data_IF_720264416038
#
_entry.id   IF_720264416038
#
_cell.length_a   1.000
_cell.length_b   1.000
_cell.length_c   1.000
_cell.angle_alpha   90.00
_cell.angle_beta   90.00
_cell.angle_gamma   90.00
#
_symmetry.space_group_name_H-M   'P 1'
#
loop_
_entity.id
_entity.type
_entity.pdbx_description
1 polymer ?
#
# COMPACT_ATOMS: atom_id res chain seq x y z
N UNK A 1 48.50 -25.69 1.90
CA UNK A 1 48.68 -25.32 2.80
C UNK A 1 47.23 -24.19 3.53
N UNK A 2 45.88 -25.01 4.01
CA UNK A 2 45.21 -24.98 5.41
C UNK A 2 44.59 -23.72 5.59
N UNK A 3 43.31 -23.68 6.09
CA UNK A 3 42.43 -24.55 6.67
C UNK A 3 41.38 -24.35 6.96
N UNK A 4 39.96 -25.02 6.81
CA UNK A 4 38.73 -24.69 7.19
C UNK A 4 38.64 -24.87 8.76
N UNK A 5 37.25 -24.26 8.67
CA UNK A 5 36.64 -24.18 10.19
C UNK A 5 35.02 -23.55 10.16
N UNK A 6 33.73 -23.89 9.87
CA UNK A 6 33.06 -25.09 10.67
C UNK A 6 32.42 -24.08 12.07
N UNK A 7 31.50 -23.25 11.73
CA UNK A 7 30.57 -22.90 12.98
C UNK A 7 28.90 -24.20 12.59
N UNK A 8 29.19 -25.19 14.03
CA UNK A 8 27.72 -26.15 14.36
C UNK A 8 27.63 -25.57 15.22
N UNK A 9 26.14 -24.86 15.52
CA UNK A 9 25.53 -25.08 17.19
C UNK A 9 24.33 -23.97 17.04
N UNK A 10 22.94 -23.95 16.59
CA UNK A 10 21.88 -23.96 18.26
C UNK A 10 20.84 -24.58 17.23
N UNK A 11 20.34 -25.73 17.11
CA UNK A 11 19.03 -25.66 17.66
C UNK A 11 18.51 -26.49 18.25
N UNK A 12 18.00 -26.38 19.30
CA UNK A 12 17.93 -27.23 20.78
C UNK A 12 16.44 -28.21 20.76
N UNK A 13 17.35 -29.26 20.85
CA UNK A 13 16.99 -30.62 21.22
C UNK A 13 16.21 -30.27 22.51
N UNK A 14 14.87 -30.11 22.86
CA UNK A 14 13.98 -30.37 23.93
C UNK A 14 12.81 -31.64 23.88
N UNK A 15 13.94 -32.65 24.51
CA UNK A 15 13.29 -33.80 24.84
C UNK A 15 13.34 -33.65 26.18
N UNK A 16 12.39 -34.72 26.73
CA UNK A 16 11.85 -34.64 28.04
C UNK A 16 11.04 -33.39 28.97
N UNK A 17 9.91 -33.91 28.93
CA UNK A 17 8.46 -33.84 30.24
C UNK A 17 8.29 -35.32 30.68
N UNK A 18 9.50 -35.90 31.87
CA UNK A 18 9.03 -37.71 32.25
C UNK A 18 7.10 -37.32 32.42
N UNK A 19 7.09 -38.40 31.64
CA UNK A 19 6.04 -39.86 32.77
C UNK A 19 5.19 -39.64 34.06
N UNK A 20 4.06 -39.96 33.72
CA UNK A 20 3.40 -40.19 34.90
C UNK A 20 1.44 -40.04 34.89
N UNK A 21 1.39 -40.45 33.72
CA UNK A 21 -0.24 -41.13 34.01
C UNK A 21 -0.64 -42.35 33.18
N UNK A 22 -0.82 -43.72 33.82
CA UNK A 22 -1.13 -44.73 34.02
C UNK A 22 -2.40 -44.71 32.63
N UNK A 23 -2.58 -45.58 31.54
CA UNK A 23 -3.30 -45.55 30.46
C UNK A 23 -4.91 -45.91 31.42
N UNK A 24 -5.72 -45.37 31.96
CA UNK A 24 -6.53 -45.64 33.03
C UNK A 24 -7.74 -46.47 31.38
N UNK A 25 -7.53 -47.45 32.08
CA UNK A 25 -8.57 -48.20 30.90
C UNK A 25 -9.74 -47.56 30.13
N UNK A 26 -9.74 -47.56 29.28
CA UNK A 26 -10.96 -47.25 28.09
C UNK A 26 -12.11 -47.97 28.76
N UNK A 27 -12.82 -47.78 29.46
CA UNK A 27 -14.00 -48.54 30.07
C UNK A 27 -14.98 -48.87 28.67
N UNK A 28 -14.87 -49.42 27.45
CA UNK A 28 -15.76 -49.61 26.44
C UNK A 28 -16.62 -49.83 26.70
N UNK A 29 -17.72 -49.39 27.43
CA UNK A 29 -19.04 -49.97 27.37
C UNK A 29 -19.95 -50.75 26.26
N UNK A 30 -19.62 -52.32 26.02
CA UNK A 30 -20.22 -52.34 24.96
C UNK A 30 -21.46 -51.96 24.97
N UNK A 31 -21.97 -51.47 24.04
CA UNK A 31 -23.76 -51.48 23.67
C UNK A 31 -24.61 -52.36 24.05
N UNK A 32 -25.16 -52.26 24.80
CA UNK A 32 -26.33 -53.50 24.59
C UNK A 32 -26.80 -54.15 23.83
N UNK A 33 -27.19 -55.21 22.79
CA UNK A 33 -27.17 -55.45 21.99
C UNK A 33 -28.73 -55.42 21.45
N UNK A 34 -29.49 -54.27 21.96
CA UNK A 34 -30.93 -53.69 22.08
C UNK A 34 -30.75 -52.35 21.20
N UNK A 35 -29.68 -51.65 21.34
CA UNK A 35 -29.72 -50.36 20.11
C UNK A 35 -29.27 -50.57 18.66
N UNK A 36 -29.21 -51.79 17.87
CA UNK A 36 -28.79 -51.89 16.80
C UNK A 36 -30.13 -51.54 15.83
N UNK A 37 -30.78 -50.76 15.74
CA UNK A 37 -31.66 -50.82 14.65
C UNK A 37 -31.09 -50.84 13.60
N UNK A 38 -31.76 -51.30 12.38
CA UNK A 38 -31.18 -50.84 10.94
C UNK A 38 -31.09 -49.56 10.65
N UNK A 39 -31.76 -49.09 11.29
CA UNK A 39 -31.86 -47.06 10.99
C UNK A 39 -30.26 -46.42 11.54
N UNK A 40 -30.33 -46.82 12.78
CA UNK A 40 -29.08 -46.32 13.23
C UNK A 40 -27.60 -46.65 12.98
N UNK A 41 -27.84 -47.54 12.20
CA UNK A 41 -26.36 -48.54 11.19
C UNK A 41 -26.60 -47.45 9.88
N UNK A 42 -27.70 -47.17 9.48
CA UNK A 42 -27.63 -46.05 8.48
C UNK A 42 -27.36 -44.51 9.20
N UNK A 43 -27.47 -43.94 9.53
CA UNK A 43 -27.60 -42.74 10.29
C UNK A 43 -25.93 -43.02 10.95
N UNK A 44 -25.07 -43.99 11.19
CA UNK A 44 -23.56 -43.92 11.50
C UNK A 44 -23.12 -43.85 10.21
N UNK A 45 -23.76 -44.66 9.08
CA UNK A 45 -22.94 -44.64 7.67
C UNK A 45 -22.94 -43.25 7.26
N UNK A 46 -23.83 -42.14 7.26
CA UNK A 46 -24.17 -40.84 7.02
C UNK A 46 -22.90 -39.99 8.02
N UNK A 47 -23.11 -40.43 9.02
CA UNK A 47 -22.53 -39.16 9.96
C UNK A 47 -20.73 -39.87 9.55
N UNK A 48 -20.58 -41.07 9.46
CA UNK A 48 -19.09 -41.07 8.91
C UNK A 48 -18.85 -40.79 7.67
N UNK A 49 -19.71 -40.46 6.99
CA UNK A 49 -19.56 -40.26 5.44
C UNK A 49 -19.41 -38.67 5.32
N UNK A 50 -20.59 -37.92 6.35
CA UNK A 50 -19.93 -36.35 6.46
C UNK A 50 -18.76 -36.47 7.21
N UNK A 51 -18.46 -37.10 8.19
CA UNK A 51 -16.98 -36.53 9.20
C UNK A 51 -15.97 -37.03 7.77
N UNK A 52 -16.10 -37.59 7.15
CA UNK A 52 -15.17 -37.86 5.70
C UNK A 52 -14.71 -36.51 5.20
N UNK A 53 -16.07 -36.45 4.51
CA UNK A 53 -16.40 -35.00 3.90
C UNK A 53 -15.50 -34.05 4.50
N UNK A 54 -16.27 -33.54 5.52
CA UNK A 54 -15.32 -32.63 6.27
C UNK A 54 -13.56 -32.30 6.72
N UNK A 55 -13.41 -33.87 6.55
CA UNK A 55 -12.00 -34.10 6.86
C UNK A 55 -11.06 -33.60 5.69
N UNK A 56 -11.89 -34.11 4.57
CA UNK A 56 -11.49 -34.01 2.89
C UNK A 56 -11.61 -32.60 3.04
N UNK A 57 -12.49 -31.90 3.57
CA UNK A 57 -12.39 -30.07 2.87
C UNK A 57 -11.81 -29.36 4.01
N UNK A 58 -11.31 -30.17 5.01
CA UNK A 58 -10.44 -29.06 6.21
C UNK A 58 -8.49 -29.38 5.66
N UNK A 59 -8.54 -31.21 5.05
CA UNK A 59 -7.17 -30.94 4.73
C UNK A 59 -7.06 -30.00 3.11
N UNK A 60 -8.13 -30.14 2.13
CA UNK A 60 -7.75 -29.05 1.25
C UNK A 60 -7.43 -27.30 1.62
N UNK A 61 -8.67 -27.33 2.80
CA UNK A 61 -7.91 -25.60 3.32
C UNK A 61 -6.99 -25.92 3.90
N UNK A 62 -6.09 -26.55 4.63
CA UNK A 62 -5.01 -26.72 4.89
C UNK A 62 -4.04 -26.66 4.06
N UNK A 63 -3.86 -27.33 3.23
CA UNK A 63 -3.07 -27.57 2.35
C UNK A 63 -3.26 -25.95 0.98
N UNK A 64 -4.09 -25.15 0.59
CA UNK A 64 -4.54 -24.25 0.32
C UNK A 64 -3.74 -22.83 1.30
N UNK A 65 -4.05 -23.45 2.14
CA UNK A 65 -3.61 -22.48 3.38
C UNK A 65 -1.82 -22.29 3.79
N UNK A 66 -1.68 -23.79 3.02
CA UNK A 66 0.40 -23.74 3.41
C UNK A 66 0.97 -23.72 2.22
N UNK A 67 0.14 -23.11 0.85
CA UNK A 67 0.64 -22.62 -0.37
C UNK A 67 0.39 -21.19 -0.16
N UNK A 68 -0.54 -20.52 0.53
CA UNK A 68 -0.67 -18.98 0.59
C UNK A 68 0.39 -18.70 1.24
N UNK A 69 0.72 -19.55 2.85
CA UNK A 69 1.92 -18.77 3.50
C UNK A 69 3.25 -19.48 2.84
N UNK A 70 3.56 -20.25 2.30
CA UNK A 70 4.46 -20.41 1.15
C UNK A 70 5.26 -18.95 0.33
N UNK A 71 4.06 -18.67 -0.19
CA UNK A 71 3.85 -17.41 -1.31
C UNK A 71 4.68 -16.20 -0.39
N UNK A 72 3.36 -16.17 0.91
CA UNK A 72 3.52 -14.99 1.78
C UNK A 72 5.23 -14.99 2.28
N UNK A 73 5.73 -16.25 2.49
CA UNK A 73 6.97 -16.38 2.95
C UNK A 73 8.13 -16.03 1.75
N UNK A 74 7.93 -15.81 0.57
CA UNK A 74 8.34 -15.60 -0.36
C UNK A 74 8.54 -14.20 -1.00
N UNK A 75 7.56 -13.64 -0.36
CA UNK A 75 7.59 -12.30 -1.11
C UNK A 75 8.01 -11.53 0.51
N UNK A 76 8.37 -11.87 1.30
CA UNK A 76 8.70 -11.46 2.90
C UNK A 76 10.02 -11.61 2.41
N UNK A 77 10.69 -12.62 1.83
CA UNK A 77 12.03 -13.03 1.98
C UNK A 77 12.58 -12.07 0.55
N UNK A 78 11.86 -11.66 -0.45
CA UNK A 78 11.85 -10.60 -1.80
C UNK A 78 12.00 -8.85 -0.92
N UNK A 79 11.04 -9.23 -0.17
CA UNK A 79 10.91 -7.59 0.27
C UNK A 79 12.22 -7.00 1.15
N UNK A 80 12.78 -8.44 2.29
CA UNK A 80 14.38 -8.54 2.67
C UNK A 80 15.29 -8.09 1.41
N UNK A 81 15.13 -9.03 0.66
CA UNK A 81 16.18 -8.86 -0.21
C UNK A 81 16.19 -7.64 -1.30
N UNK A 82 15.44 -6.81 -1.02
CA UNK A 82 14.63 -5.24 -1.82
C UNK A 82 15.53 -4.21 -0.69
N UNK A 83 15.09 -4.08 0.38
CA UNK A 83 15.67 -3.47 0.89
C UNK A 83 16.73 -3.69 1.44
N UNK A 84 17.58 -4.59 1.11
CA UNK A 84 19.48 -4.94 1.54
C UNK A 84 20.03 -4.58 0.18
N UNK A 85 19.54 -4.37 -1.39
CA UNK A 85 20.08 -3.92 -2.22
C UNK A 85 19.85 -2.28 -2.43
N UNK A 86 18.65 -2.05 -2.12
CA UNK A 86 18.56 -0.48 -1.76
C UNK A 86 19.23 0.18 -0.54
N UNK A 87 19.74 -0.95 0.38
CA UNK A 87 20.56 -0.32 1.48
C UNK A 87 22.29 -0.16 0.74
N UNK A 88 22.58 -0.83 0.23
CA UNK A 88 24.10 -1.33 -0.82
C UNK A 88 24.22 -0.42 -2.14
N UNK A 89 23.28 -0.17 -2.44
CA UNK A 89 23.21 1.13 -3.44
C UNK A 89 23.15 2.31 -2.85
N UNK A 90 22.51 2.32 -1.89
CA UNK A 90 22.76 3.97 -1.04
C UNK A 90 24.25 3.77 -0.77
N UNK A 91 24.83 2.93 -0.29
CA UNK A 91 26.23 3.29 0.34
C UNK A 91 26.79 3.33 -0.75
N UNK A 92 27.02 2.62 -1.66
CA UNK A 92 27.68 2.63 -3.16
C UNK A 92 27.95 4.51 -2.84
N UNK A 93 26.43 4.98 -3.28
CA UNK A 93 26.21 6.31 -3.69
C UNK A 93 26.97 6.94 -3.16
N UNK A 94 26.97 6.90 -1.71
CA UNK A 94 27.61 7.34 -0.83
C UNK A 94 28.94 7.33 -0.66
N UNK A 95 30.09 6.87 -0.58
CA UNK A 95 30.97 6.25 -1.04
C UNK A 95 31.31 6.87 -2.56
N UNK A 96 30.60 7.17 -3.14
CA UNK A 96 30.84 7.62 -4.74
C UNK A 96 31.20 9.33 -4.58
N UNK A 97 29.91 9.40 -4.05
CA UNK A 97 30.03 10.90 -3.76
C UNK A 97 31.14 11.40 -2.60
N UNK A 98 31.65 10.65 -1.39
CA UNK A 98 32.62 11.03 -0.81
C UNK A 98 33.72 10.76 -1.51
N UNK A 99 34.44 9.96 -2.28
CA UNK A 99 35.27 10.27 -3.82
C UNK A 99 35.36 11.07 -4.92
N UNK A 100 34.29 11.63 -5.37
CA UNK A 100 34.10 12.95 -5.54
C UNK A 100 34.64 14.33 -5.28
N UNK A 101 33.65 14.57 -4.02
CA UNK A 101 33.96 15.33 -3.02
C UNK A 101 35.71 15.62 -2.71
N UNK A 102 36.55 14.22 -2.63
CA UNK A 102 37.82 14.38 -2.48
C UNK A 102 38.80 14.44 -4.08
N UNK A 103 38.20 14.33 -5.05
CA UNK A 103 38.80 14.58 -6.12
C UNK A 103 38.61 16.04 -6.25
N UNK A 104 37.45 16.65 -6.15
CA UNK A 104 37.25 17.96 -6.45
C UNK A 104 38.07 18.95 -5.12
N UNK A 105 38.45 18.11 -4.06
CA UNK A 105 39.31 19.11 -2.89
C UNK A 105 40.75 19.63 -3.73
N UNK A 106 41.16 18.09 -4.34
CA UNK A 106 42.35 17.97 -4.70
C UNK A 106 42.35 18.75 -6.20
N UNK A 107 41.25 18.81 -6.91
CA UNK A 107 41.35 19.94 -7.92
C UNK A 107 41.44 21.13 -7.72
N UNK A 108 40.54 21.55 -6.40
CA UNK A 108 41.03 23.04 -6.22
C UNK A 108 41.99 23.14 -5.38
N UNK A 109 42.69 22.23 -4.86
CA UNK A 109 44.19 22.49 -4.14
C UNK A 109 45.38 23.17 -5.46
N UNK A 110 45.36 21.70 -6.17
CA UNK A 110 45.88 21.86 -7.74
C UNK A 110 45.76 23.32 -8.35
N UNK A 111 44.69 23.81 -8.39
CA UNK A 111 44.54 25.21 -9.14
C UNK A 111 44.57 26.46 -7.86
N UNK A 112 44.76 26.26 -6.76
CA UNK A 112 45.45 27.03 -5.68
C UNK A 112 46.84 27.36 -6.22
N UNK A 113 47.36 25.72 -6.36
CA UNK A 113 48.73 26.13 -6.57
C UNK A 113 49.18 26.46 -7.82
N UNK A 114 48.73 26.05 -8.83
CA UNK A 114 48.79 26.70 -10.63
C UNK A 114 48.60 27.93 -10.32
N UNK A 115 47.58 28.47 -9.64
CA UNK A 115 47.57 30.33 -9.15
C UNK A 115 48.66 31.01 -8.40
N UNK A 116 49.08 30.36 -7.76
CA UNK A 116 50.60 30.67 -7.22
C UNK A 116 51.63 31.21 -7.84
N UNK A 117 51.90 29.98 -8.74
CA UNK A 117 52.89 29.52 -9.64
C UNK A 117 52.82 30.85 -10.28
N UNK A 118 51.61 31.10 -11.05
CA UNK A 118 51.53 32.03 -11.94
C UNK A 118 51.67 32.98 -11.58
N UNK A 119 51.37 33.49 -10.17
CA UNK A 119 51.13 35.26 -9.68
C UNK A 119 52.92 35.04 -9.34
N UNK A 120 54.36 34.44 -9.10
CA UNK A 120 55.28 34.17 -9.10
C UNK A 120 55.94 34.53 -10.29
N UNK A 121 55.52 33.62 -11.95
CA UNK A 121 55.42 33.57 -13.22
C UNK A 121 55.57 35.30 -13.39
N UNK A 122 54.92 36.51 -12.98
CA UNK A 122 54.36 37.43 -12.93
C UNK A 122 55.34 38.38 -12.40
N UNK A 123 55.08 38.25 -11.65
CA UNK A 123 56.39 38.53 -10.24
C UNK A 123 57.80 38.65 -11.21
N UNK A 124 58.08 37.76 -11.90
CA UNK A 124 59.76 37.32 -12.47
C UNK A 124 59.33 38.10 -13.50
N UNK A 125 58.32 38.31 -14.54
CA UNK A 125 58.64 39.19 -16.21
C UNK A 125 58.51 40.80 -15.25
N UNK A 126 58.06 41.23 -13.78
CA UNK A 126 58.30 42.87 -13.44
C UNK A 126 59.39 42.63 -13.22
N UNK A 127 60.07 42.18 -12.61
CA UNK A 127 61.26 41.90 -12.04
C UNK A 127 62.75 41.75 -13.60
N UNK A 128 62.23 40.87 -14.42
CA UNK A 128 63.07 41.07 -15.93
C UNK A 128 62.88 42.34 -16.53
N UNK A 129 61.34 43.10 -16.49
CA UNK A 129 61.60 44.28 -17.14
C UNK A 129 62.11 45.32 -16.50
N UNK A 130 62.42 45.50 -15.19
CA UNK A 130 63.17 46.29 -14.58
C UNK A 130 64.89 46.34 -14.79
N UNK A 131 64.83 44.79 -15.02
CA UNK A 131 66.21 44.76 -15.18
C UNK A 131 66.66 44.85 -16.46
N UNK A 132 65.73 44.78 -17.48
CA UNK A 132 66.31 44.61 -18.99
C UNK A 132 66.08 46.44 -18.81
N UNK A 133 65.44 47.33 -18.41
CA UNK A 133 65.15 48.42 -18.35
C UNK A 133 66.38 49.14 -17.90
N UNK A 134 66.61 48.81 -16.64
CA UNK A 134 68.19 48.97 -16.65
C UNK A 134 69.68 49.18 -17.19
N UNK A 135 69.57 47.22 -17.51
CA UNK A 135 70.73 47.27 -18.37
C UNK A 135 70.21 48.02 -20.07
N UNK A 136 69.00 48.35 -20.48
CA UNK A 136 69.14 49.41 -21.71
C UNK A 136 69.52 50.71 -21.23
N UNK A 137 69.77 51.28 -20.03
CA UNK A 137 70.00 52.57 -19.01
C UNK A 137 71.33 52.57 -19.24
N UNK A 138 72.31 51.45 -18.73
CA UNK A 138 73.41 50.99 -18.99
C UNK A 138 74.12 50.96 -20.15
N UNK A 139 73.90 50.33 -21.38
CA UNK A 139 73.74 50.72 -22.59
C UNK A 139 73.90 51.83 -22.91
N UNK A 140 72.87 52.44 -22.87
CA UNK A 140 72.83 53.89 -23.27
C UNK A 140 73.84 55.35 -22.73
N UNK A 141 74.27 54.63 -21.07
CA UNK A 141 75.57 55.23 -20.61
C UNK A 141 77.17 55.18 -20.87
N UNK A 142 76.69 53.21 -21.71
CA UNK A 142 78.18 53.04 -22.61
C UNK A 142 78.23 53.19 -23.78
N UNK A 143 76.79 53.48 -24.11
CA UNK A 143 77.26 54.11 -25.69
C UNK A 143 77.62 55.16 -25.50
N UNK A 144 76.87 56.43 -25.01
CA UNK A 144 77.32 57.69 -24.41
C UNK A 144 79.09 57.96 -24.31
N UNK A 145 79.13 56.77 -23.33
CA UNK A 145 80.81 56.85 -22.92
C UNK A 145 81.57 56.07 -24.43
N UNK A 146 81.20 55.54 -24.99
CA UNK A 146 81.93 54.71 -26.52
C UNK A 146 81.96 55.70 -27.60
N UNK A 147 80.66 56.55 -27.39
CA UNK A 147 81.18 57.73 -28.65
C UNK A 147 82.15 58.78 -27.95
N UNK A 148 81.86 59.35 -27.00
CA UNK A 148 82.83 60.09 -26.34
C UNK A 148 84.39 59.76 -26.13
N UNK A 149 84.55 58.27 -25.76
CA UNK A 149 85.66 57.69 -25.79
C UNK A 149 86.42 57.18 -27.26
N UNK A 150 85.30 57.13 -28.58
CA UNK A 150 85.75 57.14 -30.12
C UNK A 150 86.24 58.63 -30.51
N UNK A 151 85.61 59.61 -30.04
CA UNK A 151 86.15 60.85 -30.23
C UNK A 151 87.25 61.25 -29.35
N UNK A 152 87.07 61.26 -28.47
CA UNK A 152 89.01 61.01 -27.58
C UNK A 152 90.04 60.35 -28.52
N UNK A 153 89.72 59.29 -28.49
CA UNK A 153 90.87 58.20 -29.27
C UNK A 153 90.48 58.87 -30.52
N UNK A 154 90.25 58.97 -31.39
CA UNK A 154 89.59 59.75 -32.65
C UNK A 154 90.68 61.02 -32.91
N UNK A 155 90.99 61.92 -31.59
CA UNK A 155 91.60 62.25 -31.54
C UNK A 155 92.92 62.61 -30.75
N UNK A 156 93.04 60.95 -30.41
CA UNK A 156 94.23 60.64 -30.42
C UNK A 156 94.99 59.69 -31.24
N UNK A 157 94.60 59.36 -31.97
CA UNK A 157 94.96 58.39 -33.07
C UNK A 157 95.23 59.25 -34.33
N UNK A 158 95.02 60.28 -34.58
CA UNK A 158 95.24 61.67 -35.25
C UNK A 158 96.84 61.61 -34.97
N UNK A 159 97.34 60.89 -33.91
CA UNK A 159 98.89 61.45 -33.79
C UNK A 159 99.45 59.60 -33.72
N UNK A 160 99.13 59.00 -34.36
CA UNK A 160 99.41 57.63 -34.51
C UNK A 160 99.91 56.90 -35.48
N UNK A 161 101.48 56.81 -35.50
CA UNK A 161 102.73 56.34 -36.47
C UNK A 161 102.42 57.62 -37.88
N UNK A 162 103.20 58.69 -37.62
CA UNK A 162 104.10 59.07 -38.99
C UNK A 162 104.86 58.39 -39.14
N UNK A 163 105.48 57.87 -39.91
CA UNK A 163 106.91 57.86 -41.03
C UNK A 163 107.36 58.99 -41.18
N UNK A 164 106.52 60.40 -41.13
CA UNK A 164 107.58 61.46 -40.96
C UNK A 164 108.07 61.96 -39.87
N UNK A 165 108.07 61.75 -38.59
CA UNK A 165 108.74 61.87 -37.75
C UNK A 165 110.29 61.76 -37.62
N UNK A 166 110.69 60.17 -38.36
CA UNK A 166 111.85 60.07 -37.97
C UNK A 166 113.06 60.79 -38.70
N UNK A 167 112.99 60.83 -39.95
CA UNK A 167 113.72 61.19 -41.26
C UNK A 167 114.19 60.10 -41.39
N UNK A 168 114.80 60.30 -42.72
CA UNK A 168 115.41 59.08 -43.50
C UNK A 168 116.65 58.36 -42.61
N UNK A 169 116.24 56.81 -42.49
CA UNK A 169 117.72 56.21 -41.60
C UNK A 169 118.62 56.27 -42.36
N UNK A 170 119.83 56.63 -41.59
CA UNK A 170 121.03 57.40 -42.04
C UNK A 170 122.07 56.14 -41.96
N UNK A 171 122.93 55.90 -42.61
CA UNK A 171 123.72 54.57 -42.70
C UNK A 171 125.10 55.21 -42.74
N UNK A 172 125.86 54.77 -41.81
CA UNK A 172 127.38 54.94 -41.56
C UNK A 172 128.53 54.72 -42.74
N UNK A 173 128.16 54.00 -43.59
CA UNK A 173 129.28 53.70 -44.36
C UNK A 173 128.86 54.48 -45.91
N UNK A 174 128.30 55.50 -46.02
CA UNK A 174 127.72 55.87 -46.75
C UNK A 174 127.33 57.38 -46.55
N UNK A 175 128.00 58.29 -47.52
CA UNK A 175 127.96 59.71 -47.51
C UNK A 175 127.20 60.24 -48.47
N UNK A 176 126.34 61.43 -48.39
CA UNK A 176 125.93 62.39 -49.82
C UNK A 176 124.65 61.50 -50.40
N UNK A 177 124.45 61.38 -51.97
CA UNK A 177 123.06 60.74 -52.69
C UNK A 177 123.09 59.20 -52.24
N UNK A 178 123.97 57.99 -51.82
CA UNK A 178 123.93 57.10 -52.07
C UNK A 178 123.52 56.68 -50.40
N UNK A 179 123.56 57.24 -49.40
CA UNK A 179 123.02 57.39 -48.05
C UNK A 179 121.41 57.65 -47.79
N UNK A 180 121.09 58.81 -48.93
CA UNK A 180 119.84 59.17 -49.34
C UNK A 180 118.66 57.83 -49.84
N UNK A 181 119.73 57.21 -50.59
CA UNK A 181 118.84 55.70 -50.92
C UNK A 181 118.90 54.73 -50.14
N UNK A 182 120.19 54.55 -49.68
CA UNK A 182 119.73 53.10 -48.47
C UNK A 182 118.61 53.75 -47.12
N UNK A 183 118.89 55.12 -47.03
CA UNK A 183 116.97 55.55 -46.12
C UNK A 183 116.24 55.32 -46.66
N UNK A 184 115.94 55.06 -48.21
CA UNK A 184 114.65 55.38 -48.52
C UNK A 184 114.51 54.05 -48.53
N UNK A 185 115.61 52.87 -49.34
CA UNK A 185 115.48 51.97 -49.16
C UNK A 185 114.79 50.82 -48.26
N UNK A 186 115.76 51.39 -47.16
CA UNK A 186 114.87 51.03 -45.78
C UNK A 186 113.63 51.02 -45.11
N UNK A 187 113.49 52.66 -45.68
CA UNK A 187 112.02 53.06 -44.85
C UNK A 187 110.86 52.29 -45.70
N UNK A 188 111.37 52.17 -46.79
CA UNK A 188 110.59 50.75 -47.65
C UNK A 188 109.89 49.56 -47.69
N UNK A 189 111.35 49.27 -47.36
CA UNK A 189 111.37 47.89 -46.62
C UNK A 189 110.70 47.55 -45.30
N UNK A 190 110.70 48.77 -43.87
CA UNK A 190 110.40 48.81 -43.06
C UNK A 190 108.29 49.11 -43.33
N UNK A 191 107.79 49.62 -44.10
CA UNK A 191 106.48 49.79 -44.90
C UNK A 191 106.20 48.87 -45.33
N UNK A 192 106.66 47.64 -46.32
CA UNK A 192 106.17 46.79 -46.61
C UNK A 192 106.32 46.03 -45.65
N UNK A 193 107.11 45.56 -44.76
CA UNK A 193 106.99 44.47 -43.63
C UNK A 193 105.96 45.32 -42.54
N UNK A 194 105.44 46.11 -42.35
CA UNK A 194 104.07 46.49 -41.74
C UNK A 194 103.21 46.07 -42.30
N UNK A 195 102.92 46.81 -43.67
CA UNK A 195 101.93 46.15 -44.10
C UNK A 195 101.37 44.84 -44.16
N UNK A 196 102.69 44.20 -44.84
CA UNK A 196 102.36 42.55 -44.26
C UNK A 196 102.18 42.02 -42.88
N UNK A 197 102.66 42.66 -41.82
CA UNK A 197 102.01 42.38 -40.89
C UNK A 197 100.08 42.94 -40.41
N UNK A 198 100.22 43.55 -41.19
CA UNK A 198 99.10 43.92 -41.18
C UNK A 198 97.72 43.29 -42.00
N UNK A 199 97.95 42.79 -43.31
CA UNK A 199 97.60 41.93 -43.98
C UNK A 199 97.46 40.53 -43.30
N UNK A 200 98.60 40.29 -42.54
CA UNK A 200 98.31 38.88 -42.01
C UNK A 200 97.21 38.97 -40.83
N UNK A 201 97.59 40.22 -39.79
CA UNK A 201 96.51 40.33 -39.02
C UNK A 201 95.10 40.35 -38.92
N UNK A 202 94.71 41.11 -40.16
CA UNK A 202 93.18 41.23 -40.64
C UNK A 202 93.23 39.81 -41.22
N UNK A 203 93.68 39.21 -42.18
CA UNK A 203 93.55 38.30 -42.39
C UNK A 203 93.20 37.10 -41.62
N UNK A 204 94.33 36.58 -40.63
CA UNK A 204 93.72 35.68 -39.07
C UNK A 204 92.32 36.52 -38.68
N UNK A 205 92.19 37.46 -38.34
CA UNK A 205 90.83 38.07 -37.63
C UNK A 205 90.06 37.50 -38.69
N UNK A 206 89.73 38.13 -40.01
CA UNK A 206 88.83 38.02 -40.63
C UNK A 206 88.84 35.92 -40.64
N UNK A 207 89.56 34.87 -40.44
CA UNK A 207 89.50 33.77 -40.40
C UNK A 207 89.04 33.19 -39.09
N UNK A 208 89.40 33.52 -38.12
CA UNK A 208 88.62 33.80 -36.83
C UNK A 208 87.18 34.17 -36.64
N UNK A 209 86.59 35.00 -37.29
CA UNK A 209 85.53 35.97 -37.31
C UNK A 209 84.29 34.48 -38.43
N UNK A 210 84.90 34.12 -39.51
CA UNK A 210 84.53 33.01 -40.20
C UNK A 210 84.12 31.59 -39.19
N UNK A 211 85.59 30.86 -38.82
CA UNK A 211 85.73 29.81 -37.95
C UNK A 211 84.34 30.40 -36.84
N UNK A 212 84.43 31.47 -36.25
CA UNK A 212 83.11 31.77 -35.14
C UNK A 212 81.98 31.59 -35.95
N UNK A 213 81.74 32.06 -37.28
CA UNK A 213 79.81 31.94 -37.77
C UNK A 213 79.83 30.81 -38.37
N UNK A 214 81.05 29.82 -38.68
CA UNK A 214 80.71 28.29 -38.84
C UNK A 214 80.31 27.56 -37.26
N UNK A 215 80.86 27.89 -36.45
CA UNK A 215 80.65 26.97 -35.42
C UNK A 215 78.83 27.74 -35.02
N UNK A 216 78.95 28.72 -34.85
CA UNK A 216 77.39 29.09 -34.70
C UNK A 216 75.76 28.48 -35.75
N UNK A 217 76.68 28.62 -37.10
CA UNK A 217 75.92 28.50 -37.92
C UNK A 217 75.57 26.46 -37.46
N UNK A 218 76.75 25.66 -36.94
CA UNK A 218 76.19 24.26 -37.04
C UNK A 218 75.14 24.34 -35.79
N UNK A 219 75.40 25.40 -34.87
CA UNK A 219 74.83 25.40 -33.42
C UNK A 219 73.67 25.42 -34.01
N UNK A 220 73.01 26.39 -34.59
CA UNK A 220 71.66 26.62 -35.24
C UNK A 220 71.11 25.66 -36.09
N UNK A 221 71.62 25.05 -36.43
CA UNK A 221 71.53 23.96 -37.43
C UNK A 221 70.97 22.64 -36.35
N UNK A 222 71.79 22.27 -35.46
CA UNK A 222 71.32 21.57 -34.33
C UNK A 222 69.66 21.88 -33.60
N UNK A 223 69.73 23.07 -33.28
CA UNK A 223 68.83 23.95 -32.49
C UNK A 223 67.56 24.08 -33.23
N UNK A 224 67.36 24.32 -34.83
CA UNK A 224 66.09 23.82 -35.93
C UNK A 224 66.05 22.19 -35.65
N UNK A 225 66.93 21.68 -36.30
CA UNK A 225 66.54 19.62 -35.72
C UNK A 225 65.85 19.33 -35.14
N UNK A 226 66.19 20.15 -33.66
CA UNK A 226 66.03 19.56 -32.23
C UNK A 226 64.43 20.48 -32.42
N UNK A 227 63.80 21.41 -32.61
CA UNK A 227 62.67 22.09 -32.88
C UNK A 227 62.33 21.30 -33.86
N UNK A 228 62.39 21.27 -35.19
CA UNK A 228 61.57 20.47 -35.97
C UNK A 228 61.21 18.62 -35.43
N UNK A 229 61.91 18.16 -34.84
CA UNK A 229 61.78 17.01 -34.11
C UNK A 229 60.36 17.32 -32.99
N UNK A 230 60.60 18.10 -32.16
CA UNK A 230 59.57 18.42 -31.18
C UNK A 230 58.25 19.00 -32.30
N UNK A 231 57.86 19.72 -33.16
CA UNK A 231 57.48 20.38 -33.53
C UNK A 231 56.24 18.87 -34.43
N UNK A 232 57.84 17.76 -34.85
CA UNK A 232 56.95 16.56 -35.36
C UNK A 232 55.83 15.63 -34.75
N UNK A 233 56.82 15.53 -33.11
CA UNK A 233 56.04 14.53 -31.99
C UNK A 233 55.01 15.48 -31.90
N UNK A 234 54.63 17.15 -31.56
CA UNK A 234 53.59 17.48 -31.61
C UNK A 234 52.44 17.30 -32.52
N UNK A 235 52.86 17.19 -33.44
CA UNK A 235 51.62 16.93 -34.35
C UNK A 235 50.79 15.28 -35.07
N UNK A 236 51.79 14.69 -34.02
CA UNK A 236 51.60 13.13 -34.06
C UNK A 236 50.63 13.30 -33.03
N UNK A 237 51.16 13.91 -31.57
CA UNK A 237 50.26 13.83 -30.55
C UNK A 237 48.34 14.36 -30.80
N UNK A 238 48.71 15.60 -31.21
CA UNK A 238 47.31 16.36 -31.76
C UNK A 238 46.72 15.49 -32.54
N UNK A 239 47.03 14.68 -34.05
CA UNK A 239 46.34 13.71 -34.58
C UNK A 239 45.59 12.21 -33.70
N UNK A 240 46.42 11.75 -32.76
CA UNK A 240 46.19 10.73 -31.74
C UNK A 240 45.21 11.50 -30.69
N UNK A 241 45.32 12.76 -30.40
CA UNK A 241 44.28 13.18 -29.75
C UNK A 241 42.83 13.85 -30.24
N UNK A 242 42.80 13.95 -31.55
CA UNK A 242 41.48 14.37 -32.39
C UNK A 242 41.39 12.52 -32.59
N UNK A 243 42.05 11.59 -33.22
CA UNK A 243 41.14 10.56 -32.87
C UNK A 243 40.43 9.91 -32.04
N UNK A 244 41.41 10.42 -31.01
CA UNK A 244 40.38 9.75 -29.81
C UNK A 244 39.00 10.62 -29.04
N UNK A 245 39.38 11.75 -29.51
CA UNK A 245 38.05 12.54 -29.55
C UNK A 245 36.93 12.61 -30.24
N UNK A 246 37.35 11.98 -31.40
CA UNK A 246 35.95 11.41 -32.52
C UNK A 246 35.18 10.21 -32.20
N UNK A 247 36.63 9.44 -31.86
CA UNK A 247 35.61 8.12 -30.93
C UNK A 247 35.05 7.92 -30.18
N UNK A 248 34.84 8.94 -28.92
CA UNK A 248 34.40 9.56 -27.97
C UNK A 248 33.20 9.73 -28.57
N UNK A 249 33.04 11.26 -29.06
CA UNK A 249 31.78 11.37 -29.96
C UNK A 249 30.68 10.75 -30.22
N UNK A 250 31.45 9.85 -30.92
CA UNK A 250 30.55 8.63 -31.47
C UNK A 250 30.40 8.08 -30.56
N UNK A 251 30.55 7.25 -29.59
CA UNK A 251 30.46 6.90 -28.49
C UNK A 251 29.09 7.18 -27.60
N UNK A 252 29.44 8.57 -27.44
CA UNK A 252 28.68 9.42 -27.00
C UNK A 252 26.95 9.37 -27.73
N UNK A 253 26.92 10.13 -29.22
CA UNK A 253 26.01 9.92 -30.08
C UNK A 253 24.98 8.42 -29.61
N UNK A 254 25.95 7.41 -29.71
CA UNK A 254 25.29 5.83 -29.75
C UNK A 254 24.61 5.80 -28.30
N UNK A 255 25.34 6.10 -26.77
CA UNK A 255 24.68 6.22 -25.87
C UNK A 255 23.50 7.32 -25.84
N UNK A 256 23.54 8.30 -26.41
CA UNK A 256 22.34 9.07 -26.36
C UNK A 256 21.01 8.58 -27.04
N UNK A 257 21.76 8.23 -28.08
CA UNK A 257 20.05 7.61 -28.79
C UNK A 257 19.79 6.54 -28.23
N UNK A 258 20.75 5.39 -27.56
CA UNK A 258 20.03 4.14 -26.66
C UNK A 258 19.11 4.95 -25.50
N UNK A 259 19.73 5.79 -24.54
CA UNK A 259 19.15 6.48 -23.74
C UNK A 259 17.80 6.85 -24.43
N UNK A 260 17.91 7.87 -25.18
CA UNK A 260 16.42 8.54 -25.97
C UNK A 260 15.35 6.96 -26.39
N UNK A 261 15.80 6.30 -26.69
CA UNK A 261 14.73 4.80 -26.77
C UNK A 261 14.52 4.22 -25.89
N UNK A 262 15.32 4.38 -24.53
CA UNK A 262 15.16 3.74 -23.27
C UNK A 262 13.62 4.48 -22.95
N UNK A 263 14.07 5.62 -23.22
CA UNK A 263 12.91 6.80 -22.63
C UNK A 263 12.18 7.12 -22.82
N UNK A 264 11.98 6.76 -24.24
CA UNK A 264 10.37 6.91 -25.02
C UNK A 264 10.05 4.98 -24.77
N UNK A 265 10.55 4.54 -24.68
CA UNK A 265 9.73 3.14 -24.03
C UNK A 265 9.57 3.10 -22.51
N UNK A 266 10.24 3.74 -21.77
CA UNK A 266 9.62 3.96 -20.49
C UNK A 266 8.38 4.90 -20.55
N UNK A 267 8.70 5.82 -21.07
CA UNK A 267 7.58 7.11 -21.07
C UNK A 267 5.86 6.37 -21.61
N UNK A 268 6.24 5.48 -22.75
CA UNK A 268 4.99 4.69 -23.56
C UNK A 268 4.40 3.34 -22.47
N UNK A 269 5.55 2.81 -21.49
CA UNK A 269 5.32 2.36 -19.94
C UNK A 269 4.18 3.17 -18.84
N UNK A 270 4.75 4.18 -18.92
CA UNK A 270 4.26 4.89 -17.78
C UNK A 270 2.38 5.44 -18.33
N UNK A 271 2.52 5.43 -19.72
CA UNK A 271 1.20 5.87 -20.01
C UNK A 271 -0.09 5.04 -19.81
N UNK A 272 1.05 3.87 -20.43
CA UNK A 272 -0.15 2.58 -20.02
C UNK A 272 -0.62 2.34 -18.97
N UNK A 273 0.97 2.22 -17.88
CA UNK A 273 0.51 2.16 -16.49
C UNK A 273 -0.99 2.86 -15.88
N UNK A 274 -0.58 4.17 -16.05
CA UNK A 274 -1.82 5.49 -15.53
C UNK A 274 -3.03 5.17 -16.27
N UNK A 275 -3.27 4.78 -17.77
CA UNK A 275 -4.57 4.25 -18.03
C UNK A 275 -4.89 3.03 -17.36
N UNK A 276 -4.30 2.01 -16.87
CA UNK A 276 -4.77 1.46 -16.15
C UNK A 276 -5.07 1.21 -14.91
N UNK A 277 -4.36 2.34 -13.82
CA UNK A 277 -4.70 3.17 -12.63
C UNK A 277 -6.31 3.82 -12.72
N UNK A 278 -6.01 4.60 -14.24
CA UNK A 278 -7.45 5.15 -14.22
C UNK A 278 -8.91 4.14 -14.56
N UNK A 279 -8.38 3.30 -15.44
CA UNK A 279 -9.79 2.07 -15.55
C UNK A 279 -10.15 1.40 -14.11
N UNK A 280 -8.80 0.99 -13.13
CA UNK A 280 -8.97 0.15 -11.68
C UNK A 280 -9.74 1.75 -10.91
N UNK A 281 -9.70 2.96 -10.65
CA UNK A 281 -10.19 4.23 -10.18
C UNK A 281 -11.54 4.28 -10.33
N UNK A 282 -11.92 4.00 -11.66
CA UNK A 282 -13.76 3.99 -12.31
C UNK A 282 -13.89 2.91 -11.82
N UNK A 283 -14.02 1.74 -11.77
CA UNK A 283 -14.41 0.03 -10.95
C UNK A 283 -13.98 0.97 -9.81
N UNK A 284 -13.72 0.95 -9.11
CA UNK A 284 -13.60 1.01 -7.58
C UNK A 284 -14.62 2.32 -6.81
N UNK A 285 -14.89 3.28 -7.87
CA UNK A 285 -15.54 4.57 -7.94
C UNK A 285 -17.18 3.87 -8.02
N UNK A 286 -17.17 2.83 -9.18
CA UNK A 286 -18.93 2.49 -9.61
C UNK A 286 -19.02 1.62 -8.50
N UNK A 287 -18.33 0.29 -7.90
CA UNK A 287 -18.14 -0.17 -6.63
C UNK A 287 -19.09 0.48 -5.49
N UNK A 288 -17.88 1.30 -5.26
CA UNK A 288 -18.21 2.28 -3.95
C UNK A 288 -19.50 2.65 -4.27
N UNK A 289 -19.97 3.70 -5.56
CA UNK A 289 -21.29 4.21 -5.62
C UNK A 289 -22.62 2.88 -5.84
N UNK A 290 -21.83 1.51 -5.65
CA UNK A 290 -23.12 0.79 -5.55
C UNK A 290 -23.47 0.87 -4.32
N UNK A 291 -22.55 -0.06 -3.29
CA UNK A 291 -21.75 -0.16 -2.30
C UNK A 291 -23.52 1.20 -1.56
N UNK A 292 -23.25 2.09 -1.54
CA UNK A 292 -23.84 3.64 -0.92
C UNK A 292 -24.80 3.82 -1.60
N UNK A 293 -25.85 2.98 -2.61
CA UNK A 293 -26.57 2.88 -2.77
C UNK A 293 -27.60 2.07 -2.52
N UNK A 294 -26.82 0.77 -1.35
CA UNK A 294 -27.33 -0.33 -0.90
C UNK A 294 -27.72 -0.04 0.54
N UNK A 295 -26.89 0.92 0.84
CA UNK A 295 -27.27 1.15 2.58
C UNK A 295 -28.41 1.42 3.05
N UNK A 296 -29.19 2.89 2.32
CA UNK A 296 -30.07 2.85 2.81
C UNK A 296 -31.35 1.32 2.44
N UNK A 297 -31.05 0.90 1.53
CA UNK A 297 -32.32 -0.56 1.62
C UNK A 297 -31.80 -1.48 2.86
N UNK A 298 -30.56 -1.82 3.45
CA UNK A 298 -30.54 -2.29 3.78
C UNK A 298 -30.89 -1.66 5.50
N UNK A 299 -30.86 -0.26 5.73
CA UNK A 299 -31.64 0.41 7.12
C UNK A 299 -33.12 0.29 7.16
N UNK A 300 -33.49 0.52 5.95
CA UNK A 300 -35.10 0.19 5.45
C UNK A 300 -35.04 -1.36 6.02
N UNK A 301 -34.89 -1.96 5.62
CA UNK A 301 -35.48 -3.53 5.33
C UNK A 301 -35.22 -4.24 7.26
N UNK A 302 -33.80 -3.45 7.90
CA UNK A 302 -33.69 -3.35 9.29
C UNK A 302 -34.58 -2.88 10.53
N UNK A 303 -34.77 -1.58 10.22
CA UNK A 303 -36.03 -0.78 10.12
C UNK A 303 -37.57 -1.64 10.46
N UNK A 304 -37.92 -2.45 9.26
CA UNK A 304 -38.78 -3.27 9.24
C UNK A 304 -39.19 -4.56 9.78
N UNK A 305 -37.49 -5.09 10.25
CA UNK A 305 -37.64 -6.28 10.99
C UNK A 305 -37.90 -6.09 12.67
N UNK A 306 -37.28 -4.86 12.84
CA UNK A 306 -37.66 -4.16 14.12
C UNK A 306 -38.74 -4.38 14.32
N UNK A 307 -39.49 -3.84 13.72
CA UNK A 307 -40.94 -3.83 13.36
C UNK A 307 -42.39 -4.49 13.66
N UNK A 308 -41.68 -5.70 12.66
CA UNK A 308 -42.11 -6.67 12.81
C UNK A 308 -41.95 -7.87 14.02
N UNK A 309 -40.33 -7.71 14.33
CA UNK A 309 -40.56 -8.37 15.72
C UNK A 309 -41.05 -7.85 17.39
N UNK A 310 -41.25 -6.63 16.71
CA UNK A 310 -42.41 -5.53 17.97
C UNK A 310 -43.63 -6.40 17.95
N UNK A 311 -44.53 -6.15 16.85
CA UNK A 311 -45.78 -6.47 16.74
C UNK A 311 -45.54 -8.53 16.66
N UNK A 312 -44.88 -8.78 16.30
CA UNK A 312 -45.27 -10.31 16.90
C UNK A 312 -45.26 -10.61 18.56
N UNK A 313 -44.33 -10.20 18.65
CA UNK A 313 -43.98 -9.90 20.36
C UNK A 313 -45.15 -9.54 21.12
N UNK A 314 -45.98 -8.30 20.69
CA UNK A 314 -47.40 -8.04 21.36
C UNK A 314 -48.44 -9.20 20.88
N UNK A 315 -48.33 -10.03 20.14
CA UNK A 315 -49.09 -10.59 19.72
C UNK A 315 -49.09 -12.28 21.01
N UNK A 316 -47.46 -12.52 21.57
CA UNK A 316 -47.41 -13.52 21.83
C UNK A 316 -47.94 -13.43 23.46
N UNK A 317 -48.08 -12.19 23.52
CA UNK A 317 -48.02 -11.34 24.88
C UNK A 317 -49.48 -11.10 25.54
N UNK A 318 -50.30 -10.74 23.80
CA UNK A 318 -52.12 -11.37 23.93
C UNK A 318 -52.39 -12.52 24.39
N UNK A 319 -51.68 -13.36 23.72
CA UNK A 319 -52.39 -15.41 23.73
C UNK A 319 -51.90 -15.30 25.05
N UNK A 320 -50.78 -15.32 25.35
CA UNK A 320 -49.94 -16.30 26.49
C UNK A 320 -50.07 -15.52 27.46
N UNK A 321 -51.12 -14.93 28.28
CA UNK A 321 -51.37 -14.37 29.36
C UNK A 321 -50.73 -14.89 30.98
N UNK A 322 -50.36 -15.82 30.83
CA UNK A 322 -49.46 -16.67 31.86
C UNK A 322 -48.12 -17.19 31.76
N UNK A 323 -47.85 -16.98 30.60
CA UNK A 323 -46.43 -17.03 31.42
C UNK A 323 -45.30 -15.40 30.75
N UNK A 324 -45.84 -14.69 31.66
CA UNK A 324 -44.96 -13.55 31.64
C UNK A 324 -43.57 -13.42 31.41
N UNK A 325 -42.70 -14.79 31.78
CA UNK A 325 -41.37 -14.63 31.95
C UNK A 325 -40.54 -14.69 30.98
N UNK A 326 -40.55 -14.26 29.97
CA UNK A 326 -39.77 -14.07 28.45
C UNK A 326 -39.85 -12.91 28.36
N UNK A 327 -39.08 -12.48 29.18
CA UNK A 327 -38.50 -11.12 29.26
C UNK A 327 -36.96 -11.11 27.96
N UNK A 328 -36.63 -12.59 27.71
CA UNK A 328 -35.24 -12.48 26.97
C UNK A 328 -35.39 -12.08 25.42
N UNK A 329 -36.65 -11.77 25.06
CA UNK A 329 -36.73 -11.82 23.91
C UNK A 329 -37.22 -10.27 23.42
N UNK A 330 -37.06 -9.34 24.24
CA UNK A 330 -38.06 -7.87 24.19
C UNK A 330 -36.64 -7.08 24.31
N UNK A 331 -35.40 -6.97 23.67
CA UNK A 331 -34.80 -6.25 23.20
C UNK A 331 -34.44 -6.42 22.28
N UNK A 332 -35.26 -5.49 21.39
CA UNK A 332 -34.93 -4.75 19.92
C UNK A 332 -33.26 -4.80 19.16
N UNK A 333 -32.67 -5.86 19.19
CA UNK A 333 -31.01 -6.54 18.59
C UNK A 333 -31.39 -5.22 17.27
N UNK A 334 -32.38 -5.33 16.82
CA UNK A 334 -31.84 -5.22 15.31
C UNK A 334 -31.19 -3.51 14.49
N UNK A 335 -30.69 -2.71 15.54
CA UNK A 335 -30.11 -1.40 15.02
C UNK A 335 -29.47 -1.01 13.76
N UNK A 336 -30.45 0.03 12.77
CA UNK A 336 -29.42 0.48 11.37
C UNK A 336 -27.59 1.00 12.20
N UNK A 337 -26.86 0.25 11.80
CA UNK A 337 -25.58 0.98 12.07
C UNK A 337 -25.02 1.40 10.85
N UNK A 338 -25.37 3.03 10.76
CA UNK A 338 -25.00 3.65 9.63
C UNK A 338 -23.66 3.57 8.79
N UNK A 339 -22.39 2.89 9.45
CA UNK A 339 -20.88 2.57 8.93
C UNK A 339 -21.13 1.37 8.43
N UNK A 340 -21.63 0.71 9.02
CA UNK A 340 -21.12 -1.16 8.92
C UNK A 340 -22.18 -1.93 7.65
N UNK A 341 -22.06 -1.78 6.12
CA UNK A 341 -22.94 -2.49 5.66
C UNK A 341 -22.76 -4.19 5.90
N UNK A 342 -21.91 -4.63 6.26
CA UNK A 342 -21.71 -5.84 6.46
C UNK A 342 -22.55 -6.35 7.98
N UNK A 343 -22.43 -5.68 9.00
CA UNK A 343 -22.90 -5.83 10.18
C UNK A 343 -24.27 -5.70 10.36
N UNK A 344 -24.91 -4.55 9.17
CA UNK A 344 -26.23 -4.59 8.77
C UNK A 344 -26.91 -5.90 8.47
N UNK A 345 -26.03 -6.42 7.47
CA UNK A 345 -26.58 -7.28 6.65
C UNK A 345 -26.81 -8.52 7.50
N UNK A 346 -25.82 -8.88 8.69
CA UNK A 346 -25.83 -10.21 9.54
C UNK A 346 -26.88 -9.72 10.18
N UNK A 347 -27.18 -8.55 10.89
CA UNK A 347 -28.21 -7.60 11.86
C UNK A 347 -29.49 -7.98 11.36
N UNK A 348 -29.90 -8.00 9.93
CA UNK A 348 -30.96 -8.01 9.04
C UNK A 348 -31.36 -9.72 9.11
N UNK A 349 -30.65 -10.41 9.01
CA UNK A 349 -30.76 -11.95 8.45
C UNK A 349 -31.23 -12.60 9.70
N UNK A 350 -30.55 -12.07 11.14
CA UNK A 350 -30.58 -12.72 12.61
C UNK A 350 -32.46 -12.25 12.68
N UNK A 351 -32.41 -11.37 12.59
CA UNK A 351 -34.03 -10.39 12.63
C UNK A 351 -34.74 -11.19 12.05
N UNK A 352 -34.58 -11.93 10.58
CA UNK A 352 -35.57 -12.52 9.87
C UNK A 352 -35.60 -14.18 10.92
N UNK A 353 -34.62 -14.51 11.08
CA UNK A 353 -34.94 -15.63 11.73
C UNK A 353 -35.28 -15.43 12.64
N UNK A 354 -35.55 -14.77 13.81
CA UNK A 354 -35.72 -14.42 15.41
C UNK A 354 -37.48 -14.03 14.78
N UNK A 355 -37.70 -13.54 14.10
CA UNK A 355 -39.13 -13.18 13.52
C UNK A 355 -39.49 -14.35 13.14
N UNK A 356 -39.24 -15.55 12.42
CA UNK A 356 -39.40 -16.54 11.68
C UNK A 356 -39.91 -17.89 12.96
N UNK A 357 -38.73 -18.07 13.96
CA UNK A 357 -39.64 -18.63 15.37
C UNK A 357 -39.98 -17.89 15.83
N UNK A 358 -40.36 -16.92 16.46
CA UNK A 358 -41.42 -15.85 16.95
C UNK A 358 -42.88 -16.75 16.23
N UNK A 359 -43.01 -16.19 15.31
CA UNK A 359 -44.07 -16.76 14.27
C UNK A 359 -44.44 -17.78 14.57
N UNK A 360 -43.40 -18.60 14.26
CA UNK A 360 -44.22 -20.34 14.86
C UNK A 360 -44.34 -20.65 16.34
N UNK A 361 -43.76 -19.61 17.08
CA UNK A 361 -44.32 -19.82 18.61
C UNK A 361 -45.74 -19.17 18.82
N UNK A 362 -46.13 -18.26 18.20
CA UNK A 362 -47.31 -17.55 17.89
C UNK A 362 -48.43 -17.98 17.34
N UNK A 363 -48.19 -19.14 16.34
CA UNK A 363 -48.91 -20.21 15.60
C UNK A 363 -49.20 -21.24 16.74
N UNK A 364 -48.39 -22.01 17.13
CA UNK A 364 -48.21 -22.94 18.58
C UNK A 364 -49.40 -22.24 19.50
N UNK A 365 -49.08 -21.37 20.18
CA UNK A 365 -49.37 -20.70 21.36
C UNK A 365 -51.04 -19.75 20.84
N UNK A 366 -51.24 -19.47 19.75
CA UNK A 366 -52.76 -19.06 19.29
C UNK A 366 -53.57 -19.94 19.20
N UNK A 367 -52.65 -21.60 18.82
CA UNK A 367 -53.55 -22.62 18.33
C UNK A 367 -54.01 -23.09 19.87
N UNK A 368 -53.27 -23.24 20.55
CA UNK A 368 -53.58 -24.06 21.96
C UNK A 368 -54.24 -23.06 22.36
N UNK A 369 -54.45 -21.56 22.73
CA UNK A 369 -55.56 -21.10 23.26
C UNK A 369 -57.15 -20.88 23.15
N UNK A 370 -57.39 -20.95 21.18
CA UNK A 370 -58.30 -21.31 20.62
C UNK A 370 -59.01 -22.57 21.13
N UNK A 371 -57.69 -24.14 21.39
CA UNK A 371 -58.33 -25.15 21.53
C UNK A 371 -58.67 -24.92 23.23
N UNK A 372 -58.33 -24.53 24.00
CA UNK A 372 -58.59 -24.13 25.93
C UNK A 372 -59.99 -23.40 25.60
N UNK A 373 -60.33 -22.36 24.79
CA UNK A 373 -61.45 -21.41 24.64
C UNK A 373 -62.77 -22.23 23.85
N UNK A 374 -62.25 -23.37 22.81
CA UNK A 374 -62.92 -24.45 22.71
C UNK A 374 -63.54 -25.45 23.30
N UNK A 375 -62.82 -25.73 24.79
CA UNK A 375 -63.09 -26.45 25.38
C UNK A 375 -63.94 -25.96 26.49
N UNK A 376 -63.58 -24.40 26.51
CA UNK A 376 -64.33 -23.66 27.95
C UNK A 376 -66.01 -23.58 26.87
N UNK A 377 -65.94 -23.36 25.84
CA UNK A 377 -67.38 -22.71 25.28
C UNK A 377 -67.78 -23.94 25.27
N UNK A 378 -67.50 -25.42 24.97
CA UNK A 378 -68.07 -26.63 24.65
C UNK A 378 -68.79 -27.38 26.51
N UNK A 379 -67.95 -26.68 27.34
CA UNK A 379 -68.71 -27.11 28.27
C UNK A 379 -69.24 -25.79 29.16
N UNK A 380 -69.32 -24.85 28.93
CA UNK A 380 -70.47 -23.88 28.98
C UNK A 380 -71.98 -24.09 28.25
N UNK A 381 -71.88 -24.61 27.19
CA UNK A 381 -73.12 -24.90 26.20
C UNK A 381 -73.60 -26.39 26.95
N UNK A 382 -72.78 -27.47 27.26
CA UNK A 382 -72.95 -28.36 27.82
C UNK A 382 -74.17 -27.79 29.13
N UNK A 383 -73.25 -26.75 29.96
CA UNK A 383 -74.15 -26.21 31.22
C UNK A 383 -75.03 -25.65 30.89
N UNK A 384 -75.30 -24.91 29.64
CA UNK A 384 -76.49 -24.06 29.72
C UNK A 384 -77.59 -25.13 28.68
N UNK A 385 -77.13 -26.24 27.95
CA UNK A 385 -77.94 -27.24 27.53
C UNK A 385 -78.91 -27.78 28.95
N UNK A 386 -77.84 -28.15 30.15
CA UNK A 386 -78.64 -28.69 31.20
C UNK A 386 -79.43 -28.04 31.85
N UNK A 387 -79.01 -26.61 31.89
CA UNK A 387 -79.98 -25.51 32.70
C UNK A 387 -81.46 -25.37 32.01
N UNK A 388 -81.47 -25.49 30.45
CA UNK A 388 -82.50 -25.44 29.64
C UNK A 388 -83.12 -26.33 29.84
N UNK A 389 -82.68 -27.80 30.05
CA UNK A 389 -83.68 -29.13 30.11
C UNK A 389 -84.13 -29.45 31.54
N UNK A 390 -83.54 -28.71 32.73
CA UNK A 390 -84.20 -28.16 33.84
C UNK A 390 -85.79 -27.40 33.92
N UNK A 391 -84.61 -26.10 33.04
CA UNK A 391 -86.21 -25.06 32.76
C UNK A 391 -87.07 -25.87 32.44
N UNK A 392 -86.72 -26.17 31.11
CA UNK A 392 -88.21 -26.87 30.39
C UNK A 392 -88.71 -28.25 32.13
N UNK A 393 -88.11 -28.51 32.04
CA UNK A 393 -89.20 -29.86 33.15
C UNK A 393 -89.82 -28.97 34.64
N UNK A 394 -89.02 -28.16 34.97
CA UNK A 394 -89.15 -27.17 36.22
C UNK A 394 -90.34 -26.81 35.33
N UNK A 395 -90.65 -26.31 34.54
CA UNK A 395 -91.84 -25.75 33.51
C UNK A 395 -92.89 -26.74 33.41
N UNK A 396 -92.66 -28.17 32.79
CA UNK A 396 -93.61 -29.04 32.29
C UNK A 396 -94.42 -29.50 33.65
N UNK A 397 -93.21 -29.66 35.33
CA UNK A 397 -94.51 -29.59 36.75
C UNK A 397 -94.66 -28.62 37.37
N UNK A 398 -94.59 -27.49 36.94
CA UNK A 398 -95.64 -25.96 37.09
C UNK A 398 -96.74 -26.21 35.96
N UNK A 399 -96.37 -26.57 34.84
CA UNK A 399 -97.95 -26.63 34.35
C UNK A 399 -98.70 -27.94 34.71
N UNK A 400 -98.11 -28.63 34.91
CA UNK A 400 -98.84 -30.01 35.37
C UNK A 400 -99.72 -29.86 37.14
N UNK A 401 -98.33 -29.26 37.90
CA UNK A 401 -99.59 -28.89 39.09
C UNK A 401 -100.38 -27.68 38.85
N UNK A 402 -100.02 -26.65 37.95
CA UNK A 402 -101.46 -25.49 38.46
C UNK A 402 -102.15 -26.19 37.54
N UNK A 403 -102.39 -26.97 36.72
CA UNK A 403 -103.28 -28.10 35.79
C UNK A 403 -104.33 -28.39 36.36
N UNK A 404 -103.93 -29.07 37.27
CA UNK A 404 -104.70 -30.27 38.32
C UNK A 404 -104.87 -29.70 39.45
N UNK A 405 -104.65 -27.67 39.77
CA UNK A 405 -105.00 -26.79 40.62
C UNK A 405 -106.42 -26.22 40.15
N UNK A 406 -106.35 -25.88 38.95
CA UNK A 406 -107.43 -25.41 37.94
C UNK A 406 -108.62 -26.03 38.15
N UNK A 407 -108.46 -27.56 38.19
CA UNK A 407 -109.42 -28.58 37.83
C UNK A 407 -110.05 -28.32 39.16
N UNK A 408 -109.23 -28.50 40.47
CA UNK A 408 -109.74 -29.35 41.75
C UNK A 408 -110.46 -27.87 42.22
N UNK A 409 -110.62 -26.85 42.08
CA UNK A 409 -111.27 -25.60 42.97
C UNK A 409 -111.37 -24.16 42.12
N UNK A 410 -112.77 -24.71 41.44
CA UNK A 410 -113.45 -23.31 40.37
C UNK A 410 -114.19 -22.25 41.00
N UNK A 411 -113.64 -22.17 42.15
CA UNK A 411 -114.09 -20.59 42.71
C UNK A 411 -113.42 -19.23 41.49
N UNK A 412 -114.27 -18.43 41.91
CA UNK A 412 -113.77 -16.99 41.18
C UNK A 412 -112.24 -16.42 42.07
N UNK A 413 -112.30 -16.57 43.03
CA UNK A 413 -110.94 -16.18 43.72
C UNK A 413 -109.63 -16.67 43.09
N UNK A 414 -109.84 -18.09 42.58
CA UNK A 414 -108.73 -18.65 41.81
C UNK A 414 -108.29 -18.55 40.80
N UNK A 415 -109.33 -17.90 39.70
CA UNK A 415 -108.64 -17.31 38.54
C UNK A 415 -108.33 -16.37 38.25
N UNK A 416 -107.95 -15.33 39.17
CA UNK A 416 -107.14 -14.20 39.05
C UNK A 416 -105.77 -14.66 39.44
N UNK A 417 -105.25 -15.50 40.63
CA UNK A 417 -104.19 -16.48 40.90
C UNK A 417 -103.80 -17.42 39.61
N UNK A 418 -104.49 -17.91 39.13
CA UNK A 418 -103.99 -18.36 37.60
C UNK A 418 -103.26 -17.65 36.73
N UNK A 419 -104.17 -16.28 36.72
CA UNK A 419 -103.48 -15.06 35.70
C UNK A 419 -102.44 -14.82 36.14
N UNK A 420 -102.51 -14.54 37.39
CA UNK A 420 -101.23 -14.02 37.70
C UNK A 420 -100.02 -15.22 37.55
N UNK A 421 -100.09 -16.04 38.24
CA UNK A 421 -98.92 -17.57 37.33
C UNK A 421 -98.89 -17.96 35.98
N UNK A 422 -100.03 -17.23 35.68
CA UNK A 422 -100.28 -17.25 33.92
C UNK A 422 -98.88 -16.23 33.18
N UNK A 423 -99.15 -15.17 33.37
CA UNK A 423 -97.85 -14.29 33.22
C UNK A 423 -96.57 -14.09 34.26
N UNK A 424 -96.67 -14.92 35.15
CA UNK A 424 -95.22 -15.30 36.03
C UNK A 424 -94.30 -16.51 34.84
N UNK A 425 -94.94 -17.25 34.53
CA UNK A 425 -94.80 -18.00 34.04
C UNK A 425 -94.21 -17.75 32.59
N UNK A 426 -94.76 -16.85 32.25
CA UNK A 426 -94.89 -16.09 30.56
C UNK A 426 -93.37 -14.51 30.33
N UNK A 427 -93.65 -14.47 31.79
CA UNK A 427 -92.26 -13.77 32.42
C UNK A 427 -90.86 -14.66 32.29
N UNK A 428 -91.05 -15.68 32.62
CA UNK A 428 -90.12 -16.40 32.77
C UNK A 428 -89.59 -17.85 31.61
N UNK A 429 -90.61 -16.70 30.77
CA UNK A 429 -90.46 -17.74 29.08
C UNK A 429 -91.05 -18.71 29.37
N UNK A 430 -92.07 -19.00 29.99
CA UNK A 430 -92.72 -20.70 29.33
C UNK A 430 -94.15 -19.96 29.12
N UNK A 431 -94.35 -20.72 27.87
CA UNK A 431 -95.72 -20.39 27.58
C UNK A 431 -96.64 -21.04 28.18
N UNK A 432 -98.22 -20.37 28.83
CA UNK A 432 -98.79 -21.83 29.06
C UNK A 432 -100.00 -20.59 29.59
N UNK A 433 -101.64 -21.55 28.48
CA UNK A 433 -102.59 -20.95 29.07
C UNK A 433 -103.54 -21.76 29.64
N UNK A 434 -104.16 -21.69 30.76
CA UNK A 434 -105.15 -22.01 31.82
C UNK A 434 -106.38 -22.14 31.39
N UNK A 435 -107.19 -21.47 30.08
CA UNK A 435 -108.18 -21.77 29.81
C UNK A 435 -108.47 -22.43 28.38
N UNK A 436 -107.73 -23.84 28.03
CA UNK A 436 -107.95 -24.81 27.35
C UNK A 436 -108.11 -26.04 28.30
N UNK A 437 -108.16 -25.83 29.03
CA UNK A 437 -108.56 -27.23 30.27
C UNK A 437 -110.11 -26.86 31.30
N UNK A 438 -110.48 -25.53 31.16
CA UNK A 438 -111.54 -25.17 32.04
C UNK A 438 -112.78 -24.96 30.59
N UNK A 439 -113.10 -26.27 30.28
CA UNK A 439 -114.27 -26.34 29.50
C UNK A 439 -115.81 -25.59 29.43
N UNK A 440 -116.03 -24.48 28.69
CA UNK A 440 -117.47 -24.57 28.31
C UNK A 440 -117.64 -25.01 27.04
N UNK A 441 -118.87 -26.00 27.06
CA UNK A 441 -119.13 -26.71 25.64
C UNK A 441 -119.52 -26.57 24.55
N UNK A 442 -119.36 -26.59 23.51
CA UNK A 442 -119.88 -27.23 22.41
C UNK A 442 -119.55 -28.09 21.49
N UNK A 443 -120.11 -29.66 21.47
CA UNK A 443 -119.62 -30.39 20.56
C UNK A 443 -119.88 -30.44 19.34
N UNK A 444 -118.60 -31.06 18.31
CA UNK A 444 -118.92 -31.89 17.46
C UNK A 444 -117.78 -32.70 17.15
N UNK A 445 -117.97 -33.99 17.15
CA UNK A 445 -117.23 -35.45 16.75
C UNK A 445 -115.56 -35.57 16.09
N UNK A 446 -115.45 -36.33 17.08
CA UNK A 446 -114.89 -37.58 16.69
C UNK A 446 -113.40 -37.51 15.42
N UNK A 447 -112.24 -37.92 16.20
CA UNK A 447 -111.61 -39.45 16.47
C UNK A 447 -111.11 -39.23 17.69
N UNK A 448 -110.72 -40.57 18.47
CA UNK A 448 -110.57 -41.36 19.64
C UNK A 448 -109.06 -41.49 19.39
N UNK A 449 -107.79 -41.37 19.79
CA UNK A 449 -107.38 -42.44 20.71
C UNK A 449 -106.09 -41.94 21.83
N UNK A 450 -106.73 -41.49 22.72
CA UNK A 450 -105.57 -41.11 24.19
C UNK A 450 -106.66 -41.89 24.88
N UNK A 451 -106.10 -43.13 25.39
CA UNK A 451 -106.42 -43.33 26.96
C UNK A 451 -105.44 -42.50 27.76
N UNK A 452 -106.01 -42.43 28.76
CA UNK A 452 -105.69 -41.55 29.93
C UNK A 452 -105.67 -42.62 31.38
N UNK A 453 -104.70 -43.05 31.64
CA UNK A 453 -104.04 -43.71 33.16
C UNK A 453 -103.71 -42.73 33.77
N UNK A 454 -104.69 -41.84 34.35
CA UNK A 454 -103.98 -41.29 35.52
C UNK A 454 -104.52 -41.82 36.58
N UNK A 455 -103.28 -42.76 36.96
CA UNK A 455 -103.29 -43.55 38.47
C UNK A 455 -101.43 -43.32 38.86
N UNK A 456 -101.14 -42.88 39.68
CA UNK A 456 -99.78 -43.34 40.20
C UNK A 456 -98.37 -42.74 39.53
N UNK A 457 -98.14 -41.42 39.56
CA UNK A 457 -96.66 -40.76 39.83
C UNK A 457 -96.22 -40.16 40.73
N UNK A 458 -97.26 -40.32 41.68
CA UNK A 458 -96.23 -39.69 42.78
C UNK A 458 -95.48 -40.65 43.72
N UNK A 459 -94.84 -41.50 43.17
CA UNK A 459 -93.70 -42.47 43.66
C UNK A 459 -92.51 -42.71 43.07
N UNK A 460 -91.70 -41.55 41.96
CA UNK A 460 -90.62 -41.76 41.91
C UNK A 460 -89.60 -40.61 42.38
N UNK A 461 -89.81 -40.54 43.23
CA UNK A 461 -89.25 -39.38 44.77
C UNK A 461 -88.51 -40.10 45.68
N UNK A 462 -87.86 -41.20 45.96
CA UNK A 462 -86.78 -42.07 46.47
C UNK A 462 -86.05 -42.90 45.28
N UNK A 463 -84.96 -42.74 44.94
CA UNK A 463 -83.85 -43.29 44.63
C UNK A 463 -82.62 -42.47 43.51
N UNK A 464 -82.23 -41.26 44.47
CA UNK A 464 -81.23 -40.76 43.88
C UNK A 464 -79.84 -40.82 45.16
N UNK A 465 -79.03 -41.94 45.46
CA UNK A 465 -78.31 -41.64 46.09
C UNK A 465 -77.27 -42.82 45.59
#
# INVERSE_FOLDING_TARGET
MASGGGDEEADAVLSDVEEGDEPVPISIKSPSAEDLSVERFRELLAELDRERQAREAAESTKSELQVSFNRLKALAHEAIKKRDEWGRQRDEALREKEEAARLNEKVTAELAEANKARDEVSKQIDELAKERDGLRSEIGNSNHMLATGIEKISGKVSSFKNFAAAGLPRSQKYSGLPAVAYGVIKRTNEIVEELVKQIDATAKSRNETREQMEQRNYEIAIEVSQLEATISGLREEVANKTSAVEDLEKKLSEIEGEMKEKLNKMENEDSELRELVNEYDDKLRSLESKMESQRPLLIDQLSLVSRIHERIYDVIKMVDVNNLDQSEFSDSLFVPQEMDTEENIRAALAGMESIYELTKIVVEKTRDFVEEKGREIKSLDETVGRLVKEKEHIGSLLRSALSNRATLDPSSKTNELFQVAENGLREAGIDFKFSKLLGDGKSHNDNVDSMGTEEDEIYTLVKFF
#
